data_IF_947706636543
#
_entry.id   IF_947706636543
#
_cell.length_a   1.000
_cell.length_b   1.000
_cell.length_c   1.000
_cell.angle_alpha   90.00
_cell.angle_beta   90.00
_cell.angle_gamma   90.00
#
_symmetry.space_group_name_H-M   'P 1'
#
loop_
_entity.id
_entity.type
_entity.pdbx_description
1 polymer ?
#
# COMPACT_ATOMS: atom_id res chain seq x y z
N UNK A 1 -14.95 0.20 4.42
CA UNK A 1 -13.53 1.28 4.72
C UNK A 1 -13.56 2.45 3.51
N UNK A 2 -13.48 2.32 1.95
CA UNK A 2 -13.21 3.71 1.06
C UNK A 2 -14.71 3.68 0.76
N UNK A 3 -15.67 3.61 1.52
CA UNK A 3 -16.89 4.02 0.59
C UNK A 3 -17.52 5.52 1.21
N UNK A 4 -16.40 6.04 1.53
CA UNK A 4 -17.10 8.05 0.92
C UNK A 4 -15.47 8.26 0.96
N UNK A 5 -15.45 9.50 -0.16
CA UNK A 5 -14.19 9.98 -0.03
C UNK A 5 -13.30 10.52 0.87
N UNK A 6 -12.13 9.51 0.59
CA UNK A 6 -11.05 9.76 1.19
C UNK A 6 -10.05 11.19 0.77
N UNK A 7 -8.85 11.14 1.78
CA UNK A 7 -7.97 12.24 1.27
C UNK A 7 -6.32 11.68 1.96
N UNK A 8 -5.43 11.64 0.52
CA UNK A 8 -4.08 11.11 0.21
C UNK A 8 -3.50 12.21 1.48
N UNK A 9 -2.98 11.54 2.24
CA UNK A 9 -1.68 12.52 2.93
C UNK A 9 -0.29 12.29 2.06
N UNK A 10 0.05 11.67 1.68
CA UNK A 10 1.53 11.32 1.11
C UNK A 10 1.44 10.12 0.47
N UNK A 11 2.35 10.04 -0.56
CA UNK A 11 2.71 8.94 -1.59
C UNK A 11 4.41 8.53 -1.36
N UNK A 12 4.27 7.74 -0.88
CA UNK A 12 6.31 7.32 -0.69
C UNK A 12 6.72 6.48 -1.71
N UNK A 13 7.56 6.07 -2.17
CA UNK A 13 8.61 5.11 -2.69
C UNK A 13 9.33 4.05 -1.39
N UNK A 14 8.66 2.57 -2.01
CA UNK A 14 9.26 1.47 -1.03
C UNK A 14 10.37 0.98 -1.14
N UNK A 15 11.33 1.38 -0.10
CA UNK A 15 12.77 0.97 -0.42
C UNK A 15 12.65 -0.54 -0.70
N UNK A 16 13.85 -1.26 -1.17
CA UNK A 16 13.79 -2.57 -1.85
C UNK A 16 14.04 -3.92 -0.76
N UNK A 17 14.52 -3.40 0.28
CA UNK A 17 14.74 -4.45 1.39
C UNK A 17 13.21 -4.71 2.31
N UNK A 18 12.42 -3.14 2.26
CA UNK A 18 11.04 -3.30 2.67
C UNK A 18 9.56 -3.72 1.60
N UNK A 19 10.31 -3.86 0.45
CA UNK A 19 9.19 -3.95 -0.46
C UNK A 19 9.42 -5.81 -0.56
N UNK A 20 10.70 -6.15 -0.35
CA UNK A 20 11.10 -7.94 -0.05
C UNK A 20 10.51 -8.10 1.22
N UNK A 21 10.58 -7.87 2.14
CA UNK A 21 9.75 -8.23 3.47
C UNK A 21 8.18 -8.20 3.53
N UNK A 22 7.70 -7.18 2.32
CA UNK A 22 6.18 -7.28 2.45
C UNK A 22 5.87 -8.74 1.06
N UNK A 23 6.54 -8.50 0.25
CA UNK A 23 6.57 -10.01 -0.68
C UNK A 23 6.84 -11.26 0.14
N UNK A 24 7.57 -11.26 0.91
CA UNK A 24 7.60 -12.58 1.76
C UNK A 24 6.47 -13.20 2.64
N UNK A 25 5.75 -11.88 3.21
CA UNK A 25 4.43 -12.36 3.84
C UNK A 25 3.63 -12.95 3.31
N UNK A 26 3.39 -12.49 1.91
CA UNK A 26 2.19 -12.22 0.63
C UNK A 26 1.97 -14.11 0.26
N UNK A 27 0.78 -14.46 -0.43
CA UNK A 27 1.24 -15.64 -1.23
C UNK A 27 1.48 -14.89 -2.13
N UNK A 28 2.33 -15.41 -3.47
CA UNK A 28 2.80 -15.12 -4.65
C UNK A 28 1.75 -14.51 -5.24
N UNK A 29 1.73 -12.90 -5.71
CA UNK A 29 1.21 -12.30 -6.70
C UNK A 29 1.60 -12.30 -8.33
N UNK A 30 0.81 -12.89 -8.72
CA UNK A 30 1.34 -12.74 -10.15
C UNK A 30 1.44 -11.45 -10.92
N UNK A 31 2.65 -11.41 -11.53
CA UNK A 31 3.51 -9.68 -12.29
C UNK A 31 3.98 -8.98 -11.08
N UNK A 32 3.77 -9.28 -10.02
CA UNK A 32 4.80 -8.71 -9.34
C UNK A 32 5.84 -9.41 -8.64
N UNK A 33 6.87 -8.47 -9.21
CA UNK A 33 8.62 -9.22 -8.77
C UNK A 33 9.30 -8.12 -8.00
N UNK A 34 10.76 -8.61 -7.47
CA UNK A 34 11.24 -7.30 -6.50
C UNK A 34 11.54 -5.64 -7.72
N UNK A 35 11.47 -6.05 -8.87
CA UNK A 35 11.65 -5.17 -9.96
C UNK A 35 10.43 -4.22 -10.09
N UNK A 36 9.49 -4.53 -9.48
CA UNK A 36 8.28 -3.88 -10.02
C UNK A 36 8.13 -2.63 -8.66
N UNK A 37 8.29 -1.21 -9.35
CA UNK A 37 7.73 -0.14 -8.52
C UNK A 37 6.58 -0.31 -7.34
N UNK A 38 7.44 -0.27 -6.60
CA UNK A 38 5.96 0.27 -5.30
C UNK A 38 5.78 1.55 -4.47
N UNK A 39 4.72 1.70 -3.84
CA UNK A 39 4.44 2.89 -3.29
C UNK A 39 3.70 2.66 -2.43
N UNK A 40 4.19 3.50 -0.93
CA UNK A 40 2.76 3.54 0.10
C UNK A 40 1.82 4.64 -0.41
N UNK A 41 0.97 4.88 -0.20
CA UNK A 41 -0.36 5.96 0.09
C UNK A 41 -1.08 6.04 1.11
N UNK A 42 -0.58 6.89 2.16
CA UNK A 42 -0.80 7.18 3.42
C UNK A 42 -2.46 7.49 3.39
N UNK A 43 -3.33 7.08 3.34
CA UNK A 43 -4.89 7.84 3.34
C UNK A 43 -5.16 7.65 4.76
N UNK A 44 -6.25 9.01 4.83
CA UNK A 44 -7.10 9.29 6.05
C UNK A 44 -8.53 8.87 5.91
N UNK A 45 -9.15 8.17 5.48
CA UNK A 45 -10.59 7.50 5.45
C UNK A 45 -11.95 8.86 6.31
N UNK A 46 -12.64 8.56 6.18
CA UNK A 46 -13.85 9.52 6.25
C UNK A 46 -14.07 9.22 7.88
N UNK A 47 -14.14 8.18 8.11
CA UNK A 47 -14.48 7.74 9.53
C UNK A 47 -13.09 7.85 10.37
N UNK A 48 -12.14 8.73 10.30
CA UNK A 48 -10.77 8.57 10.85
C UNK A 48 -9.64 7.96 10.73
N UNK A 49 -10.33 6.82 10.01
CA UNK A 49 -8.70 5.45 10.27
C UNK A 49 -8.05 6.07 9.53
N UNK A 50 -6.35 5.45 9.87
CA UNK A 50 -5.49 6.12 8.88
C UNK A 50 -5.28 4.82 7.95
N UNK A 51 -4.89 4.51 6.86
CA UNK A 51 -4.74 3.38 6.01
C UNK A 51 -3.27 3.25 5.25
N UNK A 52 -2.65 2.81 4.81
CA UNK A 52 -1.87 2.25 4.15
C UNK A 52 -2.11 1.61 2.71
N UNK A 53 -1.84 2.23 1.51
CA UNK A 53 -2.61 1.59 0.39
C UNK A 53 -0.88 1.33 -0.03
N UNK A 54 -0.68 0.39 -0.73
CA UNK A 54 0.12 -0.49 -1.49
C UNK A 54 0.07 -0.49 -2.80
N UNK A 55 0.67 0.60 -3.37
CA UNK A 55 0.80 0.65 -5.07
C UNK A 55 1.85 -0.26 -5.74
N UNK A 56 1.03 -1.07 -6.72
CA UNK A 56 2.74 -1.38 -7.66
C UNK A 56 2.20 -0.59 -8.87
N UNK A 57 3.14 -0.42 -9.98
CA UNK A 57 3.42 0.36 -11.04
C UNK A 57 1.86 1.18 -11.43
N UNK A 58 2.05 2.06 -10.24
CA UNK A 58 0.17 2.84 -9.71
C UNK A 58 -0.41 2.43 -9.72
N UNK A 59 -1.21 1.15 -9.60
CA UNK A 59 -2.20 -0.13 -9.56
C UNK A 59 -1.89 -0.21 -7.84
N UNK A 60 -3.42 0.65 -6.66
CA UNK A 60 -3.42 -0.25 -5.68
C UNK A 60 -4.07 -1.54 -5.53
N UNK A 61 -3.03 -2.23 -5.24
CA UNK A 61 -3.11 -3.53 -4.91
C UNK A 61 -3.77 -3.92 -3.64
N UNK A 62 -3.07 -4.29 -2.24
CA UNK A 62 -3.10 -3.81 -1.24
C UNK A 62 -3.20 -2.71 -0.23
N UNK A 63 -3.65 -2.94 1.35
CA UNK A 63 -3.78 -2.55 2.10
C UNK A 63 -3.81 -2.86 3.78
N UNK A 64 -3.40 -1.92 4.79
CA UNK A 64 -3.25 -2.22 5.65
C UNK A 64 -4.26 -1.27 6.57
N UNK A 65 -4.16 -1.71 7.43
CA UNK A 65 -5.49 -0.35 8.85
C UNK A 65 -4.25 0.04 9.85
N UNK A 66 -3.77 1.14 9.64
CA UNK A 66 -2.51 1.58 11.12
C UNK A 66 -3.31 1.50 12.54
N UNK A 67 -2.79 0.84 13.39
CA UNK A 67 -3.20 0.58 14.39
C UNK A 67 -4.31 -0.37 15.16
N UNK A 68 -4.08 -1.66 14.01
CA UNK A 68 -4.93 -3.14 14.40
C UNK A 68 -3.73 -3.61 14.52
#
# INVERSE_FOLDING_TARGET
MFQKPFTVRSDTSIRNSDKKKLLARLPPIDDITNKTLASLMHVKCYKGENVIVYNFEKEPLLFTVVGE
#
